data_IF_031802530150
#
_entry.id   IF_031802530150
#
_cell.length_a   1.000
_cell.length_b   1.000
_cell.length_c   1.000
_cell.angle_alpha   90.00
_cell.angle_beta   90.00
_cell.angle_gamma   90.00
#
_symmetry.space_group_name_H-M   'P 1'
#
loop_
_entity.id
_entity.type
_entity.pdbx_description
1 polymer ?
#
# COMPACT_ATOMS: atom_id res chain seq x y z
N UNK A 1 -18.73 16.79 -10.32
CA UNK A 1 -18.04 15.87 -11.03
C UNK A 1 -17.38 15.60 -9.79
N UNK A 2 -17.36 13.75 -9.18
CA UNK A 2 -16.08 13.57 -8.57
C UNK A 2 -14.93 13.06 -9.23
N UNK A 3 -13.81 14.23 -8.44
CA UNK A 3 -12.64 14.06 -8.91
C UNK A 3 -11.96 12.20 -9.14
N UNK A 4 -11.73 11.85 -9.96
CA UNK A 4 -11.39 10.42 -10.34
C UNK A 4 -10.03 10.90 -9.39
N UNK A 5 -10.05 10.20 -7.95
CA UNK A 5 -8.79 10.10 -6.98
C UNK A 5 -7.73 9.07 -7.70
N UNK A 6 -6.46 10.23 -8.37
CA UNK A 6 -5.91 9.31 -9.24
C UNK A 6 -5.08 8.35 -8.29
N UNK A 7 -4.71 6.88 -8.91
CA UNK A 7 -4.00 5.76 -8.05
C UNK A 7 -2.43 6.74 -7.77
N UNK A 8 -1.74 6.80 -6.40
CA UNK A 8 -0.56 7.18 -6.63
C UNK A 8 0.28 5.47 -6.06
N UNK A 9 1.40 5.65 -6.57
CA UNK A 9 2.35 3.96 -6.46
C UNK A 9 2.73 4.64 -4.92
N UNK A 10 2.87 3.38 -4.94
CA UNK A 10 3.44 3.28 -2.87
C UNK A 10 4.04 2.10 -3.01
N UNK A 11 4.85 1.79 -2.21
CA UNK A 11 5.80 0.70 -2.03
C UNK A 11 5.76 0.44 -0.89
N UNK A 12 5.02 -0.98 -0.48
CA UNK A 12 4.59 -1.24 0.42
C UNK A 12 5.65 -2.91 1.16
N UNK A 13 6.04 -2.94 2.35
CA UNK A 13 6.70 -3.96 2.60
C UNK A 13 5.41 -4.94 4.16
N UNK A 14 5.66 -5.80 3.76
CA UNK A 14 5.58 -6.46 5.14
C UNK A 14 6.27 -7.49 5.95
N UNK A 15 6.30 -8.14 6.76
CA UNK A 15 7.22 -8.90 7.44
C UNK A 15 6.59 -10.76 7.34
N UNK A 16 7.00 -11.29 6.72
CA UNK A 16 6.25 -12.45 6.84
C UNK A 16 7.58 -13.52 6.91
N UNK A 17 7.32 -14.48 8.03
CA UNK A 17 8.26 -15.52 8.35
C UNK A 17 9.72 -14.85 8.50
N UNK A 18 9.90 -13.75 8.75
CA UNK A 18 11.52 -13.50 9.36
C UNK A 18 11.91 -12.92 7.76
N UNK A 19 10.91 -12.72 6.60
CA UNK A 19 11.26 -12.05 5.73
C UNK A 19 10.82 -10.55 4.91
N UNK A 20 11.60 -9.70 4.43
CA UNK A 20 10.76 -8.86 3.98
C UNK A 20 10.38 -8.74 2.73
N UNK A 21 8.87 -8.81 2.34
CA UNK A 21 8.01 -8.82 1.25
C UNK A 21 8.03 -7.75 0.86
N UNK A 22 8.42 -7.35 -0.51
CA UNK A 22 8.18 -6.11 -1.09
C UNK A 22 7.35 -5.83 -1.81
N UNK A 23 6.54 -5.06 -2.13
CA UNK A 23 5.33 -5.06 -2.95
C UNK A 23 5.20 -3.48 -3.54
N UNK A 24 5.23 -3.09 -4.84
CA UNK A 24 4.72 -1.98 -5.45
C UNK A 24 3.68 -1.75 -6.54
N UNK A 25 2.96 -1.08 -5.78
CA UNK A 25 1.21 -0.87 -6.75
C UNK A 25 0.50 -0.06 -6.68
N UNK A 26 -0.21 0.57 -7.49
CA UNK A 26 -0.61 1.90 -7.33
C UNK A 26 -1.88 2.12 -6.64
N UNK A 27 -1.77 2.38 -5.94
CA UNK A 27 -3.07 2.54 -4.42
C UNK A 27 -4.40 3.89 -4.76
N UNK A 28 -5.15 3.66 -4.24
CA UNK A 28 -5.85 4.91 -3.91
C UNK A 28 -5.78 4.87 -2.45
N UNK A 29 -6.42 5.97 -1.36
CA UNK A 29 -5.97 6.67 0.22
C UNK A 29 -6.63 5.00 0.68
N UNK A 30 -7.82 4.60 0.42
CA UNK A 30 -8.57 3.97 0.98
C UNK A 30 -7.63 2.45 0.78
N UNK A 31 -7.25 2.09 0.02
CA UNK A 31 -7.15 0.78 -0.22
C UNK A 31 -5.61 1.00 0.04
N UNK A 32 -4.53 1.63 0.23
CA UNK A 32 -3.88 2.11 0.79
C UNK A 32 -4.02 1.67 2.65
N UNK A 33 -4.97 2.21 3.30
CA UNK A 33 -5.50 2.16 4.81
C UNK A 33 -5.70 0.49 4.73
N UNK A 34 -6.74 0.06 3.60
CA UNK A 34 -6.77 -1.48 3.44
C UNK A 34 -5.23 -2.44 3.98
N UNK A 35 -4.62 -1.59 3.32
CA UNK A 35 -3.09 -2.98 3.12
C UNK A 35 -2.31 -2.38 4.77
N UNK A 36 -2.39 -1.22 5.08
CA UNK A 36 -2.03 -1.28 6.16
C UNK A 36 -2.85 -1.76 7.47
N UNK A 37 -4.10 -1.99 7.49
CA UNK A 37 -4.99 -2.92 8.59
C UNK A 37 -4.81 -4.36 8.62
N UNK A 38 -3.81 -4.80 7.02
CA UNK A 38 -3.92 -6.00 6.57
C UNK A 38 -2.18 -5.78 7.29
N UNK A 39 -1.47 -5.62 8.02
CA UNK A 39 -0.06 -5.94 8.13
C UNK A 39 1.08 -5.32 7.26
N UNK A 40 0.35 -4.32 5.90
CA UNK A 40 1.64 -3.94 5.23
C UNK A 40 2.00 -2.75 5.76
N UNK A 41 3.47 -2.12 5.57
CA UNK A 41 4.05 -0.89 5.77
C UNK A 41 3.96 -0.42 4.80
N UNK A 42 4.59 1.49 4.36
CA UNK A 42 4.55 2.06 3.49
C UNK A 42 6.14 2.01 3.62
N UNK A 43 7.06 1.78 2.77
CA UNK A 43 8.58 2.88 2.81
C UNK A 43 8.37 3.79 1.92
N UNK A 44 8.84 4.63 2.86
CA UNK A 44 8.28 6.35 2.71
C UNK A 44 9.63 6.81 1.49
#
# INVERSE_FOLDING_TARGET
MARKRSKRWFLLYRKEDGQRVHLYEPLKKYELVSRIKKGWRVVE
#
